data_IF_984559430006
#
_entry.id   IF_984559430006
#
_cell.length_a   1.000
_cell.length_b   1.000
_cell.length_c   1.000
_cell.angle_alpha   90.00
_cell.angle_beta   90.00
_cell.angle_gamma   90.00
#
_symmetry.space_group_name_H-M   'P 1'
#
loop_
_entity.id
_entity.type
_entity.pdbx_description
1 polymer ?
#
# COMPACT_ATOMS: atom_id res chain seq x y z
N UNK A 1 -13.84 -1.70 -30.28
CA UNK A 1 -12.69 -2.56 -29.13
C UNK A 1 -12.13 -3.91 -29.73
N UNK A 2 -10.93 -3.87 -29.30
CA UNK A 2 -10.50 -5.21 -29.78
C UNK A 2 -11.14 -6.12 -29.19
N UNK A 3 -11.20 -7.46 -29.76
CA UNK A 3 -11.71 -8.84 -29.50
C UNK A 3 -11.06 -9.89 -28.87
N UNK A 4 -9.73 -8.97 -28.65
CA UNK A 4 -8.14 -9.71 -28.62
C UNK A 4 -9.04 -10.68 -26.90
N UNK A 5 -8.46 -11.76 -26.60
CA UNK A 5 -8.75 -11.88 -25.01
C UNK A 5 -8.17 -11.13 -23.90
N UNK A 6 -8.65 -11.06 -23.14
CA UNK A 6 -7.86 -10.05 -21.98
C UNK A 6 -7.25 -11.24 -20.78
N UNK A 7 -6.10 -10.47 -20.95
CA UNK A 7 -4.64 -11.46 -20.34
C UNK A 7 -4.28 -11.08 -19.28
N UNK A 8 -3.50 -11.42 -18.34
CA UNK A 8 -2.90 -10.91 -17.08
C UNK A 8 -1.67 -11.91 -16.95
N UNK A 9 -0.46 -10.81 -16.78
CA UNK A 9 0.44 -11.45 -16.56
C UNK A 9 0.46 -10.93 -14.75
N UNK A 10 0.37 -11.80 -13.88
CA UNK A 10 0.76 -11.46 -12.57
C UNK A 10 2.27 -11.81 -12.08
N UNK A 11 2.92 -10.76 -11.55
CA UNK A 11 4.49 -11.08 -11.18
C UNK A 11 4.32 -10.67 -9.95
N UNK A 12 5.30 -11.91 -9.11
CA UNK A 12 5.37 -11.88 -7.74
C UNK A 12 6.76 -12.08 -7.44
N UNK A 13 7.65 -11.62 -6.54
CA UNK A 13 9.10 -11.80 -5.61
C UNK A 13 8.85 -12.76 -4.95
N UNK A 14 7.46 -13.14 -4.89
CA UNK A 14 7.00 -14.26 -3.87
C UNK A 14 7.36 -15.76 -4.13
N UNK A 15 7.53 -16.87 -3.73
CA UNK A 15 7.38 -18.51 -3.48
C UNK A 15 5.96 -18.92 -4.38
N UNK A 16 5.17 -17.74 -3.87
CA UNK A 16 3.68 -18.14 -4.33
C UNK A 16 2.78 -16.92 -4.98
N UNK A 17 2.20 -16.91 -5.71
CA UNK A 17 1.59 -15.86 -5.76
C UNK A 17 0.21 -16.01 -5.23
N UNK A 18 -0.59 -14.77 -4.98
CA UNK A 18 -1.28 -14.95 -3.81
C UNK A 18 -2.59 -15.05 -4.56
N UNK A 19 -3.36 -16.29 -3.75
CA UNK A 19 -4.82 -16.99 -4.50
C UNK A 19 -5.82 -15.63 -4.57
N UNK A 20 -5.48 -14.81 -3.62
CA UNK A 20 -6.55 -13.71 -3.65
C UNK A 20 -6.76 -12.78 -4.79
N UNK A 21 -5.10 -12.34 -4.92
CA UNK A 21 -4.75 -11.48 -6.19
C UNK A 21 -5.26 -11.98 -7.70
N UNK A 22 -5.12 -13.52 -7.62
CA UNK A 22 -5.80 -14.52 -8.94
C UNK A 22 -7.33 -14.53 -8.72
N UNK A 23 -7.65 -14.24 -7.77
CA UNK A 23 -9.68 -14.74 -7.96
C UNK A 23 -10.08 -13.51 -8.46
N UNK A 24 -9.38 -11.91 -7.36
CA UNK A 24 -9.56 -10.62 -7.93
C UNK A 24 -9.34 -9.98 -9.51
N UNK A 25 -8.15 -11.03 -10.20
CA UNK A 25 -8.03 -10.86 -11.59
C UNK A 25 -9.22 -11.60 -12.18
N UNK A 26 -9.74 -12.65 -11.70
CA UNK A 26 -10.49 -13.66 -12.47
C UNK A 26 -12.16 -12.52 -12.30
N UNK A 27 -12.33 -12.02 -11.14
CA UNK A 27 -13.25 -11.14 -11.26
C UNK A 27 -13.25 -9.91 -12.20
N UNK A 28 -12.14 -8.95 -12.14
CA UNK A 28 -12.01 -8.26 -12.92
C UNK A 28 -12.11 -8.35 -14.62
N UNK A 29 -12.42 -9.82 -14.92
CA UNK A 29 -12.75 -10.31 -16.37
C UNK A 29 -11.61 -10.30 -17.11
N UNK A 30 -10.23 -10.43 -16.30
CA UNK A 30 -9.40 -11.22 -17.21
C UNK A 30 -9.81 -13.00 -17.71
N UNK A 31 -9.34 -13.09 -18.80
CA UNK A 31 -9.90 -14.51 -19.15
C UNK A 31 -8.85 -15.44 -19.17
N UNK A 32 -7.12 -14.87 -19.16
CA UNK A 32 -6.48 -15.94 -18.90
C UNK A 32 -5.56 -14.77 -18.18
N UNK A 33 -5.15 -15.68 -17.08
CA UNK A 33 -4.07 -15.20 -15.78
C UNK A 33 -3.03 -16.11 -15.70
N UNK A 34 -1.59 -15.27 -15.66
CA UNK A 34 -0.68 -16.13 -15.66
C UNK A 34 0.77 -15.59 -14.84
N UNK A 35 0.94 -16.65 -13.50
CA UNK A 35 1.50 -15.83 -12.53
C UNK A 35 2.98 -16.15 -12.55
N UNK A 36 3.58 -15.76 -12.41
CA UNK A 36 5.25 -15.50 -12.48
C UNK A 36 5.70 -15.51 -11.24
N UNK A 37 6.41 -16.40 -10.26
CA UNK A 37 7.08 -16.68 -9.11
C UNK A 37 8.49 -15.96 -8.86
N UNK A 38 8.75 -15.95 -8.09
CA UNK A 38 10.25 -15.49 -7.31
C UNK A 38 10.82 -14.85 -8.18
N UNK A 39 10.26 -13.80 -9.04
CA UNK A 39 10.30 -12.60 -10.17
C UNK A 39 11.60 -11.47 -9.31
N UNK A 40 12.58 -11.19 -9.51
CA UNK A 40 13.79 -10.53 -9.61
C UNK A 40 13.55 -8.96 -9.89
N UNK A 41 14.02 -8.01 -9.70
CA UNK A 41 13.65 -6.71 -10.37
C UNK A 41 14.39 -6.54 -11.38
N UNK A 42 15.27 -7.41 -11.80
CA UNK A 42 16.05 -7.14 -13.06
C UNK A 42 15.03 -7.67 -13.77
N UNK A 43 14.53 -8.82 -13.88
CA UNK A 43 13.70 -9.64 -15.00
C UNK A 43 12.68 -8.71 -15.72
N UNK A 44 12.19 -7.84 -14.69
CA UNK A 44 10.67 -7.46 -14.88
C UNK A 44 10.74 -6.71 -16.79
N UNK A 45 11.52 -6.09 -16.84
CA UNK A 45 11.90 -5.16 -17.67
C UNK A 45 12.09 -6.40 -18.86
N UNK A 46 12.49 -7.27 -18.97
CA UNK A 46 12.35 -8.41 -20.58
C UNK A 46 10.89 -9.16 -20.23
N UNK A 47 10.39 -9.11 -18.96
CA UNK A 47 9.28 -9.69 -19.03
C UNK A 47 8.13 -8.99 -19.82
N UNK A 48 7.87 -7.73 -19.03
CA UNK A 48 7.48 -6.64 -19.65
C UNK A 48 7.56 -6.34 -21.29
N UNK A 49 8.57 -6.56 -21.78
CA UNK A 49 9.08 -6.65 -22.87
C UNK A 49 8.57 -7.65 -23.97
N UNK A 50 8.32 -8.36 -23.47
CA UNK A 50 7.61 -9.87 -23.91
C UNK A 50 6.85 -9.73 -23.79
N UNK A 51 5.66 -9.49 -22.95
CA UNK A 51 4.41 -8.52 -23.04
C UNK A 51 4.22 -8.09 -24.39
N UNK A 52 4.88 -6.80 -24.32
CA UNK A 52 4.02 -5.64 -25.34
C UNK A 52 4.43 -6.15 -26.62
N UNK A 53 5.45 -6.49 -27.04
CA UNK A 53 6.35 -7.20 -28.25
C UNK A 53 5.39 -8.31 -29.11
N UNK A 54 4.32 -9.10 -27.87
CA UNK A 54 3.54 -10.21 -28.24
C UNK A 54 2.40 -9.83 -28.65
N UNK A 55 1.62 -8.80 -29.36
CA UNK A 55 0.57 -8.40 -29.34
C UNK A 55 0.84 -7.30 -30.45
N UNK A 56 -0.22 -6.98 -31.50
CA UNK A 56 -0.57 -5.49 -32.04
C UNK A 56 -0.56 -4.13 -30.61
N UNK A 57 -0.01 -3.11 -31.31
CA UNK A 57 -0.13 -2.11 -30.00
C UNK A 57 -1.95 -1.85 -29.78
N UNK A 58 -2.54 -1.76 -30.66
CA UNK A 58 -4.39 -1.54 -30.36
C UNK A 58 -4.69 -2.97 -29.91
N UNK A 59 -4.03 -3.95 -29.14
CA UNK A 59 -4.47 -4.95 -28.23
C UNK A 59 -3.45 -4.88 -26.64
N UNK A 60 -2.71 -3.75 -26.99
CA UNK A 60 -2.23 -2.99 -25.48
C UNK A 60 -2.96 -3.38 -24.29
N UNK A 61 -4.28 -2.87 -24.69
CA UNK A 61 -5.45 -2.40 -23.68
C UNK A 61 -6.17 -3.54 -22.80
N UNK A 62 -5.91 -4.79 -23.82
CA UNK A 62 -5.90 -6.37 -23.27
C UNK A 62 -5.16 -6.93 -22.75
N UNK A 63 -3.99 -6.54 -22.18
CA UNK A 63 -3.16 -6.92 -21.49
C UNK A 63 -2.51 -6.18 -20.61
N UNK A 64 -2.32 -6.91 -19.79
CA UNK A 64 -2.21 -6.07 -17.98
C UNK A 64 -1.27 -6.63 -17.43
N UNK A 65 -0.10 -5.98 -16.64
CA UNK A 65 0.82 -6.58 -15.30
C UNK A 65 0.43 -6.02 -13.92
N UNK A 66 0.06 -7.25 -13.52
CA UNK A 66 -0.16 -6.91 -11.95
C UNK A 66 1.42 -7.34 -10.90
N UNK A 67 1.74 -6.40 -10.25
CA UNK A 67 2.85 -7.10 -9.28
C UNK A 67 2.65 -6.73 -8.19
N UNK A 68 2.27 -8.32 -7.21
CA UNK A 68 2.46 -8.35 -5.85
C UNK A 68 3.28 -8.59 -5.38
N UNK A 69 3.25 -9.09 -3.95
CA UNK A 69 4.01 -9.91 -3.12
C UNK A 69 4.03 -8.96 -1.72
N UNK A 70 4.78 -8.49 -0.98
CA UNK A 70 4.73 -7.95 0.46
C UNK A 70 5.74 -7.35 0.84
N UNK A 71 6.52 -6.17 -0.16
CA UNK A 71 7.19 -5.04 0.13
C UNK A 71 6.69 -4.31 -0.84
N UNK A 72 6.74 -3.19 -0.19
CA UNK A 72 6.21 -1.71 -0.89
C UNK A 72 6.94 -1.32 -1.88
N UNK A 73 8.24 -1.12 -1.21
CA UNK A 73 9.43 -0.42 -2.18
C UNK A 73 9.54 -0.98 -3.14
N UNK A 74 9.65 -2.44 -3.02
CA UNK A 74 10.49 -3.49 -4.32
C UNK A 74 8.87 -3.85 -5.32
N UNK A 75 7.68 -3.45 -5.00
CA UNK A 75 6.68 -3.56 -5.45
C UNK A 75 6.51 -2.51 -6.36
N UNK A 76 6.81 -1.06 -6.03
CA UNK A 76 7.07 0.25 -6.70
C UNK A 76 8.14 0.11 -7.64
N UNK A 77 9.43 -0.39 -7.41
CA UNK A 77 10.24 -0.45 -8.17
C UNK A 77 9.61 -1.26 -9.28
N UNK A 78 9.88 -2.32 -8.84
CA UNK A 78 9.47 -3.49 -10.31
C UNK A 78 8.24 -3.35 -11.08
N UNK A 79 7.23 -1.84 -10.35
CA UNK A 79 6.08 -1.05 -11.48
C UNK A 79 6.56 -0.18 -11.99
N UNK A 80 7.66 0.51 -11.63
CA UNK A 80 8.41 1.74 -12.48
C UNK A 80 9.75 1.25 -13.52
N UNK A 81 9.84 -0.21 -13.22
CA UNK A 81 10.46 -1.10 -14.11
C UNK A 81 9.56 -1.59 -15.11
N UNK A 82 8.65 -1.90 -15.04
CA UNK A 82 7.67 -2.30 -16.23
C UNK A 82 7.24 -1.07 -17.08
N UNK A 83 6.73 0.19 -16.21
CA UNK A 83 6.54 0.90 -17.00
C UNK A 83 7.85 1.76 -17.97
N UNK A 84 9.00 1.93 -17.59
CA UNK A 84 9.99 2.15 -18.01
C UNK A 84 10.18 1.25 -19.40
N UNK A 85 10.01 -0.15 -19.29
CA UNK A 85 10.44 -1.21 -20.23
C UNK A 85 9.53 -0.84 -21.58
N UNK A 86 7.86 -0.10 -21.77
CA UNK A 86 6.99 0.10 -22.63
C UNK A 86 7.82 1.07 -23.40
N UNK A 87 7.33 0.55 -24.99
CA UNK A 87 8.01 1.00 -26.14
C UNK A 87 6.80 1.19 -26.87
N UNK A 88 6.83 2.82 -27.04
CA UNK A 88 5.69 3.67 -28.19
C UNK A 88 5.92 3.05 -29.07
N UNK A 89 4.39 2.48 -30.20
CA UNK A 89 3.31 2.42 -29.83
C UNK A 89 2.89 1.21 -29.18
N UNK A 90 3.74 0.44 -28.57
CA UNK A 90 3.75 -0.84 -28.01
C UNK A 90 3.30 -0.37 -26.29
N UNK A 91 2.16 -0.70 -25.50
CA UNK A 91 1.84 -0.63 -24.32
C UNK A 91 0.93 -1.61 -23.51
N UNK A 92 0.65 -2.02 -22.61
CA UNK A 92 0.10 -2.57 -21.72
C UNK A 92 -0.27 -1.79 -20.28
N UNK A 93 -1.18 -2.39 -19.64
CA UNK A 93 -1.59 -1.61 -17.98
C UNK A 93 -0.57 -2.27 -17.43
N UNK A 94 -0.47 -1.51 -16.20
CA UNK A 94 0.66 -1.47 -15.06
C UNK A 94 0.00 -1.41 -13.64
N UNK A 95 -0.19 -2.20 -12.63
CA UNK A 95 -0.46 -2.08 -11.76
C UNK A 95 0.07 -3.07 -10.35
N UNK A 96 -0.03 -2.24 -9.37
CA UNK A 96 1.38 -2.96 -8.17
C UNK A 96 -0.24 -2.96 -6.86
N UNK A 97 -0.22 -4.12 -6.42
CA UNK A 97 -1.27 -3.95 -4.95
C UNK A 97 -0.73 -4.74 -4.24
N UNK A 98 0.49 -4.75 -3.78
CA UNK A 98 1.37 -5.90 -3.14
C UNK A 98 0.13 -6.15 -1.68
N UNK A 99 -0.22 -7.71 -1.42
CA UNK A 99 -1.05 -8.51 -0.42
C UNK A 99 -2.07 -6.99 0.00
N UNK A 100 -2.51 -6.81 -1.79
CA UNK A 100 -3.95 -5.71 -1.71
C UNK A 100 -3.86 -4.45 -0.60
N UNK A 101 -2.37 -4.28 -0.14
CA UNK A 101 -2.04 -2.75 0.58
C UNK A 101 -2.19 -1.92 0.17
N UNK A 102 -2.24 -1.63 -1.39
CA UNK A 102 -2.41 0.03 -1.65
C UNK A 102 -3.82 0.39 -1.60
N UNK A 103 -4.25 -0.36 -2.16
CA UNK A 103 -5.92 -0.30 -2.30
C UNK A 103 -6.89 0.09 -1.22
N UNK A 104 -6.47 -1.22 0.19
CA UNK A 104 -6.80 -0.95 1.25
C UNK A 104 -6.23 0.40 2.26
N UNK A 105 -4.67 0.65 1.88
CA UNK A 105 -4.25 2.08 2.31
C UNK A 105 -5.20 3.34 1.88
N UNK A 106 -5.49 3.00 0.59
CA UNK A 106 -6.10 4.24 -0.25
C UNK A 106 -7.61 4.15 0.66
N UNK A 107 -8.71 3.02 0.65
CA UNK A 107 -9.99 3.29 0.88
C UNK A 107 -9.72 3.42 2.43
N UNK A 108 -9.30 3.00 3.20
CA UNK A 108 -8.56 3.52 4.58
C UNK A 108 -8.86 5.26 4.83
N UNK A 109 -7.60 5.54 4.34
CA UNK A 109 -7.38 6.97 4.12
C UNK A 109 -8.97 8.04 3.90
N UNK A 110 -9.39 7.39 2.55
CA UNK A 110 -10.72 7.90 2.49
C UNK A 110 -12.04 7.69 3.37
N UNK A 111 -12.01 6.76 3.81
CA UNK A 111 -12.48 6.90 5.02
C UNK A 111 -12.32 7.75 6.08
N UNK A 112 -11.76 7.64 6.41
CA UNK A 112 -10.75 8.76 7.69
C UNK A 112 -11.08 10.17 6.95
N UNK A 113 -11.00 10.20 6.09
CA UNK A 113 -10.91 12.11 5.44
C UNK A 113 -12.45 12.22 5.26
N UNK A 114 -13.47 11.27 4.69
CA UNK A 114 -14.96 11.32 5.14
C UNK A 114 -15.51 11.68 6.31
N UNK A 115 -14.98 11.33 7.37
CA UNK A 115 -15.19 11.31 8.71
C UNK A 115 -14.92 12.83 9.42
N UNK A 116 -13.46 13.08 9.27
CA UNK A 116 -13.11 14.46 9.18
C UNK A 116 -13.62 15.50 8.60
N UNK A 117 -14.40 14.96 7.41
CA UNK A 117 -15.06 16.22 6.70
C UNK A 117 -16.10 16.75 7.36
N UNK A 118 -17.15 15.28 7.68
CA UNK A 118 -18.48 15.11 7.90
C UNK A 118 -18.54 15.75 9.50
N UNK A 119 -18.21 14.69 10.28
CA UNK A 119 -18.16 14.87 11.76
C UNK A 119 -17.42 16.22 12.24
N UNK A 120 -15.95 16.63 11.61
CA UNK A 120 -15.72 17.91 12.19
C UNK A 120 -15.07 19.02 11.24
N UNK A 121 -15.94 18.95 10.53
CA UNK A 121 -15.32 19.96 9.40
C UNK A 121 -13.97 20.37 8.56
N UNK A 122 -13.57 18.92 9.28
CA UNK A 122 -12.32 19.20 8.62
C UNK A 122 -11.66 18.20 7.67
N UNK A 123 -10.22 18.85 7.11
CA UNK A 123 -9.75 17.97 6.47
C UNK A 123 -8.20 17.40 7.12
N UNK A 124 -7.43 16.87 6.05
CA UNK A 124 -6.36 16.15 6.49
C UNK A 124 -5.25 17.20 6.96
N UNK A 125 -5.40 18.75 6.14
CA UNK A 125 -4.69 19.56 6.37
C UNK A 125 -4.20 19.51 7.90
N UNK A 126 -2.73 19.47 8.49
CA UNK A 126 -2.24 19.83 9.69
C UNK A 126 -3.09 18.81 10.88
N UNK A 127 -3.67 17.53 10.26
CA UNK A 127 -4.21 16.62 11.35
C UNK A 127 -3.10 15.93 11.68
N UNK A 128 -2.95 15.67 13.04
CA UNK A 128 -1.83 14.64 13.77
C UNK A 128 -2.17 13.33 13.73
N UNK A 129 -1.21 12.38 12.78
CA UNK A 129 -1.45 11.04 12.56
C UNK A 129 -0.29 10.26 13.73
N UNK A 130 -0.98 9.33 14.28
CA UNK A 130 -0.07 8.21 14.77
C UNK A 130 0.07 7.21 14.12
N UNK A 131 0.84 6.32 13.35
CA UNK A 131 0.87 4.81 12.75
C UNK A 131 1.07 3.87 13.36
N UNK A 132 0.78 2.90 13.93
CA UNK A 132 1.37 2.21 14.38
C UNK A 132 1.27 0.72 13.74
N UNK A 133 2.64 -0.49 13.37
CA UNK A 133 2.60 -1.09 12.77
C UNK A 133 3.15 -0.23 11.31
N UNK A 134 3.94 0.98 11.08
CA UNK A 134 4.03 2.07 10.10
C UNK A 134 5.30 1.05 9.26
N UNK A 135 6.10 0.02 9.72
CA UNK A 135 6.79 -0.55 8.89
C UNK A 135 6.41 -1.47 7.95
N UNK A 136 5.03 -1.91 8.20
CA UNK A 136 3.76 -3.16 7.18
C UNK A 136 3.75 -2.52 6.09
N UNK A 137 3.54 -2.94 5.11
CA UNK A 137 2.78 -2.53 3.50
C UNK A 137 1.65 -1.21 4.11
N UNK A 138 0.61 -2.14 4.58
CA UNK A 138 -0.77 -0.74 4.61
C UNK A 138 -0.32 0.36 5.57
N UNK A 139 0.26 -0.05 6.54
CA UNK A 139 0.28 1.18 7.21
C UNK A 139 1.93 2.14 7.02
N UNK A 140 2.52 1.59 6.39
CA UNK A 140 3.55 2.84 5.35
C UNK A 140 2.68 3.17 3.95
N UNK A 141 2.66 2.58 3.00
CA UNK A 141 1.90 3.24 2.20
C UNK A 141 0.26 4.16 2.76
N UNK A 142 -0.25 4.18 4.10
CA UNK A 142 -1.40 5.31 4.86
C UNK A 142 -0.68 6.19 5.65
N UNK A 143 0.68 5.90 5.91
CA UNK A 143 1.59 7.16 6.44
C UNK A 143 1.45 7.69 5.15
N UNK A 144 2.10 7.22 3.99
CA UNK A 144 2.43 8.72 2.64
C UNK A 144 1.53 8.99 1.94
N UNK A 145 0.15 8.66 1.87
CA UNK A 145 -1.03 8.74 1.41
C UNK A 145 -2.04 9.91 2.12
N UNK A 146 -1.86 9.71 3.68
CA UNK A 146 -2.09 10.67 4.58
C UNK A 146 -1.32 12.21 4.62
N UNK A 147 0.01 11.77 4.33
CA UNK A 147 1.20 12.71 4.51
C UNK A 147 0.55 14.08 3.16
N UNK A 148 0.78 13.06 1.95
CA UNK A 148 0.41 13.60 0.42
C UNK A 148 -0.88 14.73 0.91
N UNK A 149 -1.92 14.35 1.57
CA UNK A 149 -2.93 14.98 2.14
C UNK A 149 -3.00 16.07 3.26
N UNK A 150 -1.60 16.31 3.45
CA UNK A 150 -1.14 17.57 4.36
C UNK A 150 -1.01 16.94 5.97
N UNK A 151 -1.31 15.38 6.41
CA UNK A 151 -1.28 15.32 7.71
C UNK A 151 0.18 15.26 8.34
N UNK A 152 0.51 15.58 9.71
CA UNK A 152 1.40 15.28 10.13
C UNK A 152 1.60 13.82 11.04
N UNK A 153 2.37 13.33 10.20
CA UNK A 153 2.50 11.79 10.38
C UNK A 153 3.75 11.66 11.16
N UNK A 154 3.06 10.68 12.27
CA UNK A 154 4.02 9.77 13.15
C UNK A 154 4.22 8.47 13.24
N UNK A 155 5.39 7.87 12.02
CA UNK A 155 5.43 6.44 12.43
C UNK A 155 5.93 6.05 14.18
N UNK A 156 5.16 5.28 14.10
CA UNK A 156 5.57 4.74 15.79
C UNK A 156 6.22 3.19 15.63
N UNK A 157 7.20 3.46 16.27
CA UNK A 157 8.52 1.68 16.45
C UNK A 157 7.34 1.33 17.78
N UNK A 158 7.58 -0.09 17.13
CA UNK A 158 7.27 -1.18 18.19
C UNK A 158 8.65 -1.72 19.02
N UNK A 159 9.58 -1.63 18.09
CA UNK A 159 10.91 -2.09 18.65
C UNK A 159 11.91 -1.47 18.25
N UNK A 160 12.71 -0.39 18.60
CA UNK A 160 14.14 0.21 18.25
C UNK A 160 13.23 1.12 16.98
N UNK A 161 14.11 2.28 16.71
CA UNK A 161 13.32 3.04 15.66
C UNK A 161 13.95 3.28 14.77
N UNK A 162 15.07 2.20 14.02
CA UNK A 162 15.84 2.18 12.89
C UNK A 162 14.91 1.99 11.72
N UNK A 163 13.83 0.86 12.02
CA UNK A 163 13.45 0.65 10.70
C UNK A 163 11.96 1.57 10.62
N UNK A 164 11.48 2.90 11.18
CA UNK A 164 10.59 4.08 10.77
C UNK A 164 11.62 4.67 10.73
N UNK A 165 12.93 5.22 10.67
CA UNK A 165 13.90 6.07 10.25
C UNK A 165 13.94 5.70 8.66
N UNK A 166 14.09 4.78 8.81
CA UNK A 166 14.80 3.78 6.80
C UNK A 166 13.67 4.48 6.68
N UNK A 167 12.06 3.67 7.05
CA UNK A 167 10.88 4.03 6.15
C UNK A 167 10.44 5.53 5.86
N UNK A 168 11.31 6.49 6.92
CA UNK A 168 10.66 8.01 6.82
C UNK A 168 11.88 8.72 5.67
N UNK A 169 13.25 7.87 5.59
CA UNK A 169 14.37 8.39 4.75
C UNK A 169 13.79 7.89 2.81
N UNK A 170 13.35 6.65 3.20
CA UNK A 170 12.58 6.13 1.84
C UNK A 170 11.76 7.38 1.63
N UNK A 171 10.56 7.86 2.54
CA UNK A 171 9.47 8.21 2.04
C UNK A 171 10.27 9.37 1.63
N UNK A 172 10.76 10.48 2.45
CA UNK A 172 10.96 11.64 1.80
C UNK A 172 11.86 11.67 0.20
N UNK A 173 13.05 10.52 -0.01
CA UNK A 173 13.36 10.26 -1.06
C UNK A 173 12.66 10.23 -2.37
N UNK A 174 11.59 9.31 -2.00
CA UNK A 174 11.10 8.40 -3.34
C UNK A 174 9.44 9.51 -3.70
N UNK A 175 8.91 10.44 -2.26
CA UNK A 175 7.12 10.97 -2.38
C UNK A 175 7.31 12.35 -1.96
N UNK A 176 8.70 12.85 -1.36
CA UNK A 176 8.76 14.36 -1.14
C UNK A 176 8.02 14.52 0.17
N UNK A 177 7.64 13.44 0.83
CA UNK A 177 6.84 13.70 2.40
C UNK A 177 7.89 13.49 3.32
N UNK A 178 7.67 14.10 4.41
CA UNK A 178 8.49 14.26 5.56
C UNK A 178 7.45 13.51 6.76
N UNK A 179 8.30 12.15 7.25
CA UNK A 179 7.31 11.68 8.20
C UNK A 179 8.09 11.66 9.36
N UNK A 180 7.52 11.53 10.75
CA UNK A 180 8.12 11.55 11.85
C UNK A 180 8.51 10.11 12.55
N UNK A 181 9.67 9.49 12.67
CA UNK A 181 10.10 8.61 13.58
C UNK A 181 9.88 9.16 14.99
N UNK A 182 9.20 7.95 15.60
CA UNK A 182 8.80 8.38 17.26
C UNK A 182 9.16 6.63 17.27
N UNK A 183 9.58 6.97 19.39
CA UNK A 183 9.71 5.55 19.48
C UNK A 183 8.83 5.51 20.62
N UNK A 184 8.08 4.31 20.36
CA UNK A 184 6.67 3.79 21.11
C UNK A 184 6.61 2.22 21.87
N UNK A 185 7.78 1.86 22.84
CA UNK A 185 8.24 0.73 22.95
C UNK A 185 8.15 0.47 24.57
N UNK A 186 7.38 1.68 25.12
CA UNK A 186 7.05 1.56 26.42
C UNK A 186 5.72 2.26 26.55
N UNK A 187 4.78 1.98 27.76
CA UNK A 187 3.19 2.45 27.55
C UNK A 187 3.66 3.96 27.73
N UNK A 188 4.31 4.40 28.58
CA UNK A 188 4.61 6.16 28.53
C UNK A 188 4.45 6.83 26.92
N UNK A 189 5.35 6.02 26.36
CA UNK A 189 5.45 6.80 24.93
C UNK A 189 4.10 6.53 24.36
N UNK A 190 3.55 5.31 24.45
CA UNK A 190 2.65 5.34 23.88
C UNK A 190 1.85 6.03 23.89
N UNK A 191 1.34 6.26 25.50
CA UNK A 191 0.25 7.01 25.98
C UNK A 191 0.41 8.42 25.38
N UNK A 192 1.81 8.93 25.45
CA UNK A 192 2.31 10.45 25.09
C UNK A 192 1.42 10.54 23.22
N UNK A 193 2.27 9.58 22.52
CA UNK A 193 1.92 10.00 21.36
C UNK A 193 0.65 10.29 20.75
N UNK A 194 -0.52 8.59 21.85
CA UNK A 194 -2.42 8.37 21.65
C UNK A 194 -2.78 10.09 22.08
N UNK A 195 -1.96 10.53 22.94
CA UNK A 195 -2.53 11.62 23.29
C UNK A 195 -2.74 12.92 22.45
N UNK A 196 -1.23 12.95 22.01
CA UNK A 196 -1.11 14.10 20.74
C UNK A 196 -1.83 13.89 19.77
N UNK A 197 -2.27 12.33 19.23
CA UNK A 197 -2.60 12.07 17.91
C UNK A 197 -4.15 12.26 17.99
N UNK A 198 -4.48 13.03 17.05
CA UNK A 198 -6.28 13.29 16.56
C UNK A 198 -6.34 12.55 15.96
N UNK A 199 -5.64 11.29 14.99
CA UNK A 199 -6.08 10.05 14.05
C UNK A 199 -4.83 8.78 13.88
N UNK A 200 -5.69 7.96 14.55
CA UNK A 200 -4.64 6.49 14.97
C UNK A 200 -5.19 5.63 13.65
N UNK A 201 -3.83 5.18 13.19
CA UNK A 201 -3.73 4.00 12.79
C UNK A 201 -3.54 2.73 13.04
N UNK A 202 -3.73 1.51 13.31
CA UNK A 202 -3.25 0.75 14.04
C UNK A 202 -3.47 -0.72 13.34
N UNK A 203 -2.13 -1.54 12.91
CA UNK A 203 -1.85 -2.22 12.24
C UNK A 203 -1.36 -4.02 13.00
N UNK A 204 -2.00 -3.77 14.27
CA UNK A 204 -1.29 -5.02 14.94
C UNK A 204 -2.47 -5.68 15.76
N UNK A 205 -2.63 -6.74 15.97
CA UNK A 205 -3.73 -7.49 17.16
C UNK A 205 -3.77 -6.52 18.13
N UNK A 206 -5.03 -6.98 18.47
CA UNK A 206 -6.20 -6.90 19.13
C UNK A 206 -5.96 -6.42 20.70
N UNK A 207 -4.46 -7.19 21.18
CA UNK A 207 -4.05 -6.50 22.72
C UNK A 207 -4.02 -5.54 23.03
N UNK A 208 -3.66 -5.16 22.37
CA UNK A 208 -3.31 -2.88 21.99
C UNK A 208 -4.38 -2.46 22.72
N UNK A 209 -5.41 -2.67 22.08
CA UNK A 209 -6.83 -1.79 21.79
C UNK A 209 -7.51 -1.73 23.26
N UNK A 210 -7.37 -2.73 24.35
CA UNK A 210 -7.35 -2.19 26.14
C UNK A 210 -6.84 -1.00 26.44
N UNK A 211 -6.03 -0.57 26.22
CA UNK A 211 -5.35 0.64 26.57
C UNK A 211 -5.20 1.82 25.85
N UNK A 212 -5.86 1.74 24.56
CA UNK A 212 -6.64 2.30 23.67
C UNK A 212 -7.96 3.16 24.22
N UNK A 213 -8.84 2.30 24.45
CA UNK A 213 -10.08 2.84 24.68
C UNK A 213 -10.37 3.32 26.37
N UNK A 214 -9.55 3.23 27.04
CA UNK A 214 -10.27 4.22 28.42
C UNK A 214 -9.33 5.45 28.02
N UNK A 215 -8.75 5.98 26.88
CA UNK A 215 -7.96 7.11 26.50
C UNK A 215 -9.12 7.91 25.50
N UNK A 216 -9.79 9.06 26.33
CA UNK A 216 -10.65 9.66 25.45
C UNK A 216 -10.53 10.14 23.63
N UNK A 217 -11.24 9.65 22.91
CA UNK A 217 -10.88 9.18 21.38
C UNK A 217 -11.18 9.85 20.82
N UNK A 218 -10.12 10.39 20.25
CA UNK A 218 -10.30 10.94 18.06
C UNK A 218 -10.47 9.64 18.08
N UNK A 219 -10.43 10.00 16.58
CA UNK A 219 -10.82 9.13 15.43
C UNK A 219 -9.85 7.81 15.23
N UNK A 220 -10.28 6.37 15.94
CA UNK A 220 -9.37 5.31 15.40
C UNK A 220 -9.63 4.76 14.16
N UNK A 221 -9.47 4.37 13.39
CA UNK A 221 -9.21 3.73 12.14
C UNK A 221 -8.39 2.24 12.54
N UNK A 222 -9.21 1.11 12.59
CA UNK A 222 -8.78 -0.26 12.93
C UNK A 222 -9.09 -1.23 11.68
N UNK A 223 -7.72 -1.58 11.05
CA UNK A 223 -8.08 -2.66 10.57
C UNK A 223 -7.72 -4.09 11.56
N UNK A 224 -8.40 -4.81 11.41
CA UNK A 224 -8.16 -5.82 12.04
C UNK A 224 -7.81 -7.14 10.81
N UNK A 225 -6.41 -7.08 10.68
CA UNK A 225 -5.93 -8.46 9.97
C UNK A 225 -5.92 -9.56 10.26
N UNK A 226 -6.89 -9.90 9.67
CA UNK A 226 -7.77 -11.77 9.63
C UNK A 226 -8.57 -12.01 10.36
N UNK A 227 -9.75 -11.55 10.33
CA UNK A 227 -11.22 -11.83 10.81
C UNK A 227 -12.12 -10.56 10.48
N UNK A 228 -12.61 -10.66 9.18
CA UNK A 228 -13.43 -10.02 8.35
C UNK A 228 -14.10 -10.70 7.71
N UNK A 229 -14.84 -12.25 7.87
CA UNK A 229 -15.92 -12.38 7.25
C UNK A 229 -16.85 -13.36 8.41
N UNK A 230 -17.48 -12.74 8.90
CA UNK A 230 -18.73 -13.72 9.68
C UNK A 230 -20.14 -12.19 9.26
#
# INVERSE_FOLDING_TARGET
>A
MSDATPILHMLSPQKHMSPFDVNMAADAGYKVIVPYINVTLEEVTALTQDAIFSRPPNDGARTGIFIGGKDAILSLDMMDAAKQALVPPFGLSTFADPAGSFTTAAAMVACVERVLRLKFGRTWKDTRVAVFGATGVVGFASSIIAALEGAKVKLVAHRGVERVVKSAAVSKERFDVDLEPAPGETAEQKTAIISDAEVIFHFHGISFFKDCLDLKLTLTCILLSNHIWE
#
